data_IF_325798338512
#
_entry.id   IF_325798338512
#
_cell.length_a   1.000
_cell.length_b   1.000
_cell.length_c   1.000
_cell.angle_alpha   90.00
_cell.angle_beta   90.00
_cell.angle_gamma   90.00
#
_symmetry.space_group_name_H-M   'P 1'
#
loop_
_entity.id
_entity.type
_entity.pdbx_description
1 polymer ?
#
# COMPACT_ATOMS: atom_id res chain seq x y z
N UNK A 1 -37.82 -28.59 4.74
CA UNK A 1 -37.93 -27.43 4.00
C UNK A 1 -38.92 -26.35 3.95
N UNK A 2 -38.82 -24.80 3.91
CA UNK A 2 -40.20 -24.24 3.28
C UNK A 2 -40.34 -24.33 2.10
N UNK A 3 -41.36 -25.14 1.75
CA UNK A 3 -41.62 -25.16 0.23
C UNK A 3 -42.54 -24.20 -0.64
N UNK A 4 -42.26 -22.73 0.07
CA UNK A 4 -42.75 -21.89 -0.37
C UNK A 4 -41.59 -20.45 -0.68
N UNK A 5 -42.59 -20.11 -2.37
CA UNK A 5 -41.46 -18.91 -2.54
C UNK A 5 -42.44 -17.67 -2.76
N UNK A 6 -41.50 -16.43 -2.08
CA UNK A 6 -42.03 -15.03 -2.03
C UNK A 6 -42.25 -14.11 -3.13
N UNK A 7 -42.99 -13.94 -3.82
CA UNK A 7 -42.95 -13.22 -4.78
C UNK A 7 -43.36 -11.67 -4.77
N UNK A 8 -42.58 -11.02 -4.97
CA UNK A 8 -43.17 -9.38 -4.78
C UNK A 8 -42.95 -8.75 -6.15
N UNK A 9 -44.03 -7.97 -6.71
CA UNK A 9 -44.62 -7.24 -7.64
C UNK A 9 -44.48 -5.67 -7.31
N UNK A 10 -43.50 -4.94 -8.16
CA UNK A 10 -43.95 -3.54 -7.78
C UNK A 10 -43.94 -2.30 -9.60
N UNK A 11 -45.36 -2.20 -9.51
CA UNK A 11 -45.13 -1.70 -11.47
C UNK A 11 -45.94 -2.62 -11.88
N UNK A 12 -44.77 -3.22 -12.99
CA UNK A 12 -44.92 -4.02 -14.09
C UNK A 12 -43.61 -4.90 -13.94
N UNK A 13 -42.82 -4.49 -13.14
CA UNK A 13 -41.56 -5.60 -11.94
C UNK A 13 -41.93 -6.59 -11.13
N UNK A 14 -41.56 -7.59 -11.13
CA UNK A 14 -41.59 -9.02 -10.44
C UNK A 14 -40.43 -9.58 -10.07
N UNK A 15 -40.04 -9.55 -8.83
CA UNK A 15 -39.12 -10.48 -8.39
C UNK A 15 -38.78 -11.44 -7.00
N UNK A 16 -38.39 -12.34 -6.87
CA UNK A 16 -38.12 -12.71 -6.03
C UNK A 16 -37.28 -12.94 -4.89
N UNK A 17 -37.93 -12.78 -3.46
CA UNK A 17 -37.04 -12.30 -2.72
C UNK A 17 -37.45 -13.20 -0.89
N UNK A 18 -37.00 -13.17 -0.37
CA UNK A 18 -36.68 -13.76 1.46
C UNK A 18 -37.10 -13.20 2.51
N UNK A 19 -36.42 -11.79 2.02
CA UNK A 19 -36.86 -10.51 3.30
C UNK A 19 -38.09 -9.35 3.04
N UNK A 20 -38.13 -8.97 3.87
CA UNK A 20 -39.21 -7.88 3.70
C UNK A 20 -39.32 -7.14 2.59
N UNK A 21 -39.70 -6.45 1.58
CA UNK A 21 -39.18 -5.33 1.42
C UNK A 21 -39.98 -3.72 1.82
N UNK A 22 -39.46 -2.64 1.20
CA UNK A 22 -39.92 -1.27 1.94
C UNK A 22 -41.74 -1.40 0.89
N UNK A 23 -42.44 -0.81 2.00
CA UNK A 23 -43.70 -0.30 1.87
C UNK A 23 -44.14 -0.10 0.44
N UNK A 24 -43.54 0.84 0.14
CA UNK A 24 -43.76 1.66 -1.50
C UNK A 24 -42.04 2.31 -1.74
N UNK A 25 -42.23 2.46 -3.19
CA UNK A 25 -40.37 2.63 -3.89
C UNK A 25 -40.18 4.80 -2.98
N UNK A 26 -41.24 5.23 -2.93
CA UNK A 26 -41.22 6.29 -2.49
C UNK A 26 -40.40 7.49 -1.36
N UNK A 27 -40.12 6.00 -0.64
CA UNK A 27 -39.20 5.70 0.28
C UNK A 27 -38.06 6.24 0.28
N UNK A 28 -37.20 5.54 -0.82
CA UNK A 28 -35.73 5.90 -1.45
C UNK A 28 -36.24 7.21 -2.32
N UNK A 29 -35.66 8.24 -2.14
CA UNK A 29 -35.32 9.38 -2.52
C UNK A 29 -34.19 10.12 -3.63
N UNK A 30 -33.10 9.61 -2.97
CA UNK A 30 -31.87 9.31 -3.61
C UNK A 30 -31.12 8.16 -3.38
N UNK A 31 -30.54 7.98 -4.95
CA UNK A 31 -29.80 6.80 -5.33
C UNK A 31 -28.76 7.34 -5.98
N UNK A 32 -27.57 6.13 -5.69
CA UNK A 32 -26.26 6.99 -6.42
C UNK A 32 -25.26 5.47 -6.62
N UNK A 33 -24.93 5.35 -7.95
CA UNK A 33 -23.95 4.39 -7.95
C UNK A 33 -22.69 4.26 -8.01
N UNK A 34 -22.18 3.27 -7.62
CA UNK A 34 -20.59 3.53 -7.08
C UNK A 34 -19.84 2.65 -7.63
N UNK A 35 -20.09 1.41 -8.32
CA UNK A 35 -19.04 0.59 -8.64
C UNK A 35 -19.65 -0.47 -9.87
N UNK A 36 -19.00 -0.87 -10.98
CA UNK A 36 -19.45 -1.71 -12.25
C UNK A 36 -18.41 -3.29 -12.22
N UNK A 37 -18.81 -4.30 -11.74
CA UNK A 37 -17.92 -4.90 -11.95
C UNK A 37 -18.57 -6.14 -12.50
N UNK A 38 -17.54 -7.08 -13.18
CA UNK A 38 -18.05 -8.43 -13.51
C UNK A 38 -18.32 -9.55 -12.65
N UNK A 39 -19.36 -10.28 -12.75
CA UNK A 39 -19.46 -11.35 -11.75
C UNK A 39 -19.30 -13.10 -12.96
N UNK A 40 -18.77 -13.83 -11.73
CA UNK A 40 -18.98 -15.19 -12.69
C UNK A 40 -19.63 -16.09 -11.14
N UNK A 41 -20.74 -16.59 -12.00
CA UNK A 41 -21.54 -17.45 -11.55
C UNK A 41 -20.93 -18.46 -10.42
N UNK A 42 -21.87 -19.03 -9.44
CA UNK A 42 -21.04 -19.99 -8.59
C UNK A 42 -20.49 -21.62 -8.89
N UNK A 43 -20.72 -21.65 -10.46
CA UNK A 43 -20.79 -22.83 -10.87
C UNK A 43 -20.42 -22.88 -12.40
N UNK A 44 -19.95 -21.92 -12.73
CA UNK A 44 -19.80 -21.54 -14.14
C UNK A 44 -18.30 -20.96 -14.04
N UNK A 45 -17.09 -21.55 -15.19
CA UNK A 45 -15.81 -21.23 -15.62
C UNK A 45 -15.85 -19.76 -16.43
N UNK A 46 -16.16 -19.73 -17.53
CA UNK A 46 -16.90 -18.74 -18.23
C UNK A 46 -17.07 -17.22 -17.83
N UNK A 47 -17.08 -16.25 -18.32
CA UNK A 47 -17.58 -14.73 -17.74
C UNK A 47 -19.04 -14.89 -18.30
N UNK A 48 -20.21 -14.65 -17.05
CA UNK A 48 -21.32 -15.12 -17.31
C UNK A 48 -22.22 -14.05 -17.96
N UNK A 49 -21.41 -12.78 -18.54
CA UNK A 49 -21.77 -12.30 -19.21
C UNK A 49 -22.38 -11.19 -18.41
N UNK A 50 -22.74 -11.28 -16.95
CA UNK A 50 -23.38 -10.91 -16.07
C UNK A 50 -22.37 -9.51 -15.08
N UNK A 51 -23.35 -8.01 -15.22
CA UNK A 51 -22.56 -7.32 -14.38
C UNK A 51 -22.89 -6.91 -13.11
N UNK A 52 -21.84 -7.26 -11.86
CA UNK A 52 -22.78 -6.42 -10.66
C UNK A 52 -22.62 -4.91 -10.88
N UNK A 53 -23.73 -4.02 -10.38
CA UNK A 53 -23.63 -2.82 -10.15
C UNK A 53 -24.02 -2.22 -8.62
N UNK A 54 -22.70 -1.85 -8.24
CA UNK A 54 -22.86 -1.80 -6.32
C UNK A 54 -23.45 -0.65 -6.27
N UNK A 55 -24.21 -0.15 -5.86
CA UNK A 55 -24.99 1.39 -5.43
C UNK A 55 -25.43 1.03 -4.14
N UNK A 56 -25.81 2.84 -3.47
CA UNK A 56 -26.13 3.06 -2.26
C UNK A 56 -28.04 3.86 -2.72
N UNK A 57 -28.79 3.80 -1.61
CA UNK A 57 -29.38 4.56 -1.70
C UNK A 57 -30.30 5.23 0.21
N UNK A 58 -30.86 6.45 -0.02
CA UNK A 58 -31.14 7.28 1.17
C UNK A 58 -32.60 7.55 0.38
N UNK A 59 -33.37 7.91 2.07
CA UNK A 59 -34.46 7.87 2.06
C UNK A 59 -34.80 9.92 1.24
N UNK A 60 -33.43 10.43 1.70
CA UNK A 60 -33.36 11.77 1.46
C UNK A 60 -32.34 12.99 1.41
N UNK A 61 -31.92 13.69 0.49
CA UNK A 61 -30.54 14.71 0.64
C UNK A 61 -29.67 14.73 1.85
N UNK A 62 -30.55 15.11 3.08
CA UNK A 62 -29.70 15.20 4.43
C UNK A 62 -28.68 13.94 5.05
N UNK A 63 -29.50 12.33 4.84
CA UNK A 63 -28.77 11.43 4.59
C UNK A 63 -27.45 11.12 3.87
N UNK A 64 -27.75 11.54 2.62
CA UNK A 64 -26.67 11.18 1.38
C UNK A 64 -25.74 12.66 2.00
N UNK A 65 -26.10 13.59 2.15
CA UNK A 65 -24.72 14.80 2.54
C UNK A 65 -23.95 14.24 3.88
N UNK A 66 -24.56 13.55 4.92
CA UNK A 66 -24.00 12.59 6.33
C UNK A 66 -23.55 11.55 5.85
N UNK A 67 -24.18 10.89 4.46
CA UNK A 67 -22.90 9.84 4.55
C UNK A 67 -21.46 10.40 3.37
N UNK A 68 -21.82 11.22 2.48
CA UNK A 68 -20.61 11.62 1.81
C UNK A 68 -19.90 12.18 3.17
N UNK A 69 -20.04 13.09 3.58
CA UNK A 69 -19.27 13.59 4.76
C UNK A 69 -18.74 12.71 5.63
N UNK A 70 -18.97 11.51 6.21
CA UNK A 70 -18.96 10.38 6.65
C UNK A 70 -17.56 9.60 5.78
N UNK A 71 -18.00 9.87 4.31
CA UNK A 71 -17.04 8.40 3.35
C UNK A 71 -15.41 10.06 3.01
N UNK A 72 -15.78 11.25 3.11
CA UNK A 72 -15.16 12.23 3.15
C UNK A 72 -14.05 12.19 4.05
N UNK A 73 -14.53 11.95 5.21
CA UNK A 73 -14.12 11.59 6.48
C UNK A 73 -13.24 10.50 6.50
N UNK A 74 -13.93 9.37 6.33
CA UNK A 74 -13.59 8.53 6.26
C UNK A 74 -11.92 8.19 5.33
N UNK A 75 -12.28 8.97 4.08
CA UNK A 75 -11.24 8.97 3.63
C UNK A 75 -10.04 9.86 3.67
N UNK A 76 -10.37 10.97 4.03
CA UNK A 76 -10.09 11.80 4.79
C UNK A 76 -8.85 11.44 6.08
N UNK A 77 -9.24 10.41 6.51
CA UNK A 77 -8.75 9.43 7.84
C UNK A 77 -7.74 8.02 7.26
N UNK A 78 -8.15 7.94 5.59
CA UNK A 78 -7.57 6.88 5.31
C UNK A 78 -5.66 6.88 4.90
N UNK A 79 -4.89 6.40 6.31
CA UNK A 79 -3.37 6.43 6.69
C UNK A 79 -2.96 6.32 4.73
N UNK A 80 -3.60 5.37 3.70
CA UNK A 80 -3.08 5.01 2.78
C UNK A 80 -2.67 6.16 1.68
N UNK A 81 -3.18 7.76 2.08
CA UNK A 81 -2.68 9.06 1.17
C UNK A 81 -1.83 9.55 0.56
N UNK A 82 -0.67 9.10 1.58
CA UNK A 82 0.74 9.59 1.61
C UNK A 82 1.76 8.50 0.09
N UNK A 83 1.75 7.69 0.39
CA UNK A 83 1.98 6.50 -0.90
C UNK A 83 1.37 6.58 -2.25
N UNK A 84 0.09 6.88 -1.52
CA UNK A 84 -0.78 6.86 -2.80
C UNK A 84 -0.66 8.18 -3.58
N UNK A 85 0.03 9.54 -2.98
CA UNK A 85 -0.21 10.63 -3.98
C UNK A 85 1.69 10.62 -4.72
N UNK A 86 2.25 9.64 -4.10
CA UNK A 86 3.56 9.71 -5.01
C UNK A 86 2.97 8.92 -6.24
N UNK A 87 2.68 7.60 -5.85
CA UNK A 87 2.09 6.57 -7.15
C UNK A 87 1.13 7.65 -8.10
N UNK A 88 0.20 8.29 -7.81
CA UNK A 88 -0.64 9.21 -8.80
C UNK A 88 -0.17 10.01 -9.27
N UNK A 89 1.59 11.01 -8.51
CA UNK A 89 2.12 11.63 -9.13
C UNK A 89 2.94 11.58 -10.66
N UNK A 90 3.09 9.95 -10.35
CA UNK A 90 3.96 9.12 -11.24
C UNK A 90 3.31 8.35 -12.90
N UNK A 91 1.68 8.53 -12.31
CA UNK A 91 0.78 8.02 -13.39
C UNK A 91 0.28 6.61 -13.23
N UNK A 92 0.62 5.86 -12.15
CA UNK A 92 0.41 5.18 -11.26
C UNK A 92 -1.41 4.94 -11.24
N UNK A 93 -2.01 3.58 -11.75
CA UNK A 93 -3.33 3.46 -11.01
C UNK A 93 -3.39 2.50 -10.12
N UNK A 94 -3.68 2.84 -9.03
CA UNK A 94 -4.29 1.50 -7.99
C UNK A 94 -5.24 1.01 -8.56
N UNK A 95 -5.13 -0.62 -8.45
CA UNK A 95 -5.74 -1.55 -8.59
C UNK A 95 -5.71 -2.50 -7.09
N UNK A 96 -7.07 -3.38 -7.54
CA UNK A 96 -7.44 -4.20 -6.32
C UNK A 96 -7.56 -5.81 -7.13
N UNK A 97 -6.69 -6.77 -6.87
CA UNK A 97 -7.45 -8.02 -7.24
C UNK A 97 -7.56 -9.06 -6.34
N UNK A 98 -8.29 -9.53 -6.91
CA UNK A 98 -8.69 -11.05 -5.54
C UNK A 98 -7.58 -11.41 -4.95
N UNK A 99 -7.52 -12.24 -3.56
CA UNK A 99 -6.80 -12.52 -3.35
C UNK A 99 -6.85 -14.23 -3.39
N UNK A 100 -7.68 -15.14 -3.65
CA UNK A 100 -7.78 -16.46 -4.34
C UNK A 100 -7.98 -17.22 -5.63
N UNK A 101 -7.60 -17.95 -6.01
CA UNK A 101 -7.31 -17.94 -7.39
C UNK A 101 -7.16 -19.43 -7.71
N UNK A 102 -7.79 -19.43 -8.97
CA UNK A 102 -8.28 -21.37 -9.57
C UNK A 102 -6.69 -21.26 -9.64
N UNK A 103 -6.00 -22.77 -9.55
CA UNK A 103 -4.36 -22.97 -9.98
C UNK A 103 -4.31 -23.28 -11.14
N UNK A 104 -5.21 -23.21 -11.97
CA UNK A 104 -4.72 -22.96 -13.71
C UNK A 104 -4.02 -21.94 -14.05
N UNK A 105 -4.85 -20.54 -13.37
CA UNK A 105 -3.60 -19.35 -13.31
C UNK A 105 -2.66 -19.80 -13.26
N UNK A 106 -1.82 -19.90 -11.82
CA UNK A 106 -0.71 -20.99 -11.56
C UNK A 106 0.10 -21.04 -12.94
N UNK A 107 -0.51 -22.21 -13.36
CA UNK A 107 0.03 -23.05 -14.24
C UNK A 107 0.14 -22.68 -15.17
N UNK A 108 -0.46 -21.89 -16.01
CA UNK A 108 -0.97 -20.87 -16.99
C UNK A 108 0.71 -19.65 -17.03
N UNK A 109 0.19 -19.14 -15.86
CA UNK A 109 1.74 -18.07 -15.85
C UNK A 109 3.12 -18.53 -15.65
N UNK A 110 3.00 -19.91 -15.39
CA UNK A 110 4.38 -20.80 -14.86
C UNK A 110 4.90 -20.50 -13.26
N UNK A 111 4.75 -20.32 -12.38
CA UNK A 111 4.58 -20.02 -11.26
C UNK A 111 3.85 -21.19 -10.49
N UNK A 112 3.14 -22.21 -11.42
CA UNK A 112 2.85 -23.50 -10.50
C UNK A 112 3.92 -24.42 -10.38
N UNK A 113 4.24 -24.79 -11.33
CA UNK A 113 5.60 -25.16 -11.83
C UNK A 113 7.11 -25.14 -10.95
N UNK A 114 7.39 -23.96 -10.30
CA UNK A 114 8.14 -23.13 -9.96
C UNK A 114 7.88 -22.88 -8.26
N UNK A 115 6.48 -22.96 -8.02
CA UNK A 115 6.37 -22.36 -6.70
C UNK A 115 5.27 -22.64 -5.97
N UNK A 116 4.84 -23.96 -6.35
CA UNK A 116 3.62 -24.45 -5.82
C UNK A 116 4.03 -25.02 -4.33
N UNK A 117 5.41 -25.36 -4.16
CA UNK A 117 5.53 -25.80 -2.52
C UNK A 117 5.38 -24.74 -1.96
N UNK A 118 5.40 -23.54 -2.12
CA UNK A 118 5.50 -21.91 -1.07
C UNK A 118 3.94 -21.43 -1.73
N UNK A 119 3.15 -22.58 -1.74
CA UNK A 119 1.45 -21.90 -1.91
C UNK A 119 0.53 -22.00 -0.97
N UNK A 120 -0.27 -21.51 -0.18
CA UNK A 120 -1.29 -21.72 -0.03
C UNK A 120 -2.51 -22.03 -0.58
N UNK A 121 -2.74 -23.68 -0.70
CA UNK A 121 -3.81 -23.81 -1.28
C UNK A 121 -5.69 -24.45 -0.58
N UNK A 122 -6.05 -24.45 -1.13
CA UNK A 122 -7.86 -24.41 -0.53
C UNK A 122 -8.16 -25.83 -1.54
N UNK A 123 -8.81 -26.37 -0.86
CA UNK A 123 -9.67 -27.42 -1.45
C UNK A 123 -11.21 -26.87 -0.85
N UNK A 124 -12.08 -26.88 -2.53
CA UNK A 124 -13.57 -26.72 -2.60
C UNK A 124 -14.04 -28.16 -3.09
N UNK A 125 -15.16 -28.26 -2.44
CA UNK A 125 -16.10 -29.59 -2.95
C UNK A 125 -16.37 -29.28 -4.33
N UNK A 126 -15.50 -30.46 -5.13
CA UNK A 126 -15.72 -30.69 -6.60
C UNK A 126 -13.93 -30.87 -6.98
N UNK A 127 -13.37 -31.05 -7.80
CA UNK A 127 -12.02 -31.57 -8.49
C UNK A 127 -11.04 -30.04 -8.60
N UNK A 128 -12.14 -29.07 -8.10
CA UNK A 128 -10.89 -27.84 -8.65
C UNK A 128 -10.64 -27.18 -7.51
N UNK A 129 -9.30 -26.93 -7.60
CA UNK A 129 -7.92 -26.50 -6.35
C UNK A 129 -8.17 -24.56 -6.84
N UNK A 130 -8.22 -24.11 -5.83
CA UNK A 130 -7.75 -22.36 -5.68
C UNK A 130 -6.31 -22.67 -4.65
N UNK A 131 -6.00 -21.68 -5.05
CA UNK A 131 -4.85 -21.11 -4.27
C UNK A 131 -4.86 -19.79 -3.83
N UNK A 132 -4.00 -19.09 -2.81
CA UNK A 132 -4.29 -18.28 -2.25
C UNK A 132 -2.63 -17.19 -3.04
N UNK A 133 -2.61 -16.24 -3.80
CA UNK A 133 -2.02 -14.90 -4.36
C UNK A 133 -0.70 -15.41 -3.82
N UNK A 134 0.34 -15.81 -4.15
CA UNK A 134 2.07 -15.77 -3.41
C UNK A 134 2.41 -14.08 -4.48
N UNK A 135 1.74 -13.76 -5.42
CA UNK A 135 2.12 -12.13 -6.26
C UNK A 135 1.14 -11.52 -6.88
N UNK A 136 0.93 -10.67 -7.65
CA UNK A 136 -0.20 -10.08 -8.03
C UNK A 136 -0.05 -9.87 -9.49
N UNK A 137 1.48 -10.57 -9.91
CA UNK A 137 1.76 -10.21 -11.71
C UNK A 137 0.47 -11.39 -12.14
N UNK A 138 0.60 -12.35 -12.07
CA UNK A 138 -0.72 -13.18 -13.04
C UNK A 138 -2.04 -12.34 -12.96
N UNK A 139 -2.34 -11.56 -11.93
CA UNK A 139 -4.25 -11.27 -11.96
C UNK A 139 -4.00 -10.18 -12.82
N UNK A 140 -2.88 -9.24 -12.83
CA UNK A 140 -2.67 -8.02 -14.00
C UNK A 140 -2.50 -8.37 -15.33
N UNK A 141 -1.93 -9.33 -15.09
CA UNK A 141 -1.91 -10.02 -17.18
C UNK A 141 -2.98 -10.55 -17.17
N UNK A 142 -4.00 -10.89 -16.30
CA UNK A 142 -5.66 -10.63 -16.77
C UNK A 142 -6.22 -9.47 -16.91
N UNK A 143 -6.20 -8.90 -16.18
CA UNK A 143 -6.81 -7.35 -16.33
C UNK A 143 -5.90 -7.03 -17.47
N UNK A 144 -4.82 -6.95 -18.18
CA UNK A 144 -4.56 -6.09 -19.43
C UNK A 144 -5.16 -7.24 -20.62
N UNK A 145 -5.26 -8.51 -20.38
CA UNK A 145 -5.84 -8.84 -21.60
C UNK A 145 -7.23 -9.30 -21.74
N UNK A 146 -7.80 -8.12 -21.11
CA UNK A 146 -9.30 -7.63 -20.79
C UNK A 146 -9.71 -7.20 -22.07
N UNK A 147 -8.84 -6.61 -22.70
CA UNK A 147 -9.43 -5.89 -24.04
C UNK A 147 -8.19 -5.34 -24.74
N UNK A 148 -8.48 -4.90 -25.96
CA UNK A 148 -7.08 -4.72 -27.03
C UNK A 148 -6.78 -3.54 -26.31
N UNK A 149 -4.94 -3.21 -26.49
CA UNK A 149 -4.82 -2.21 -26.38
C UNK A 149 -4.20 -1.12 -27.02
N UNK A 150 -4.42 -0.18 -27.47
CA UNK A 150 -3.06 0.62 -28.26
C UNK A 150 -1.87 1.01 -27.38
N UNK A 151 -0.92 1.14 -28.60
CA UNK A 151 0.27 1.98 -28.07
C UNK A 151 0.45 3.20 -27.78
N UNK A 152 -0.70 3.95 -27.48
CA UNK A 152 -0.92 5.41 -27.03
C UNK A 152 -1.63 4.93 -25.90
N UNK A 153 -1.94 4.06 -25.10
CA UNK A 153 -2.14 3.79 -23.73
C UNK A 153 -1.40 3.30 -22.77
N UNK A 154 0.32 3.11 -23.48
CA UNK A 154 1.32 2.70 -22.90
C UNK A 154 2.17 3.74 -22.66
N UNK A 155 2.68 3.69 -21.67
CA UNK A 155 2.52 3.03 -20.62
C UNK A 155 1.66 2.63 -19.77
N UNK A 156 1.25 1.46 -19.40
CA UNK A 156 0.22 1.20 -18.53
C UNK A 156 0.84 0.87 -16.90
N UNK A 157 0.57 1.52 -15.92
CA UNK A 157 1.26 1.66 -14.76
C UNK A 157 0.47 1.18 -13.90
N UNK A 158 -0.37 0.13 -12.87
CA UNK A 158 -0.68 -0.89 -12.22
C UNK A 158 0.28 -1.10 -10.67
N UNK A 159 -0.48 -0.41 -9.93
CA UNK A 159 -0.10 -0.76 -8.35
C UNK A 159 -1.27 -1.22 -7.28
N UNK A 160 -0.97 -2.57 -6.59
CA UNK A 160 -1.76 -3.20 -6.00
C UNK A 160 -0.95 -3.53 -4.59
N UNK A 161 -1.46 -3.41 -3.74
CA UNK A 161 -1.32 -2.75 -2.27
C UNK A 161 -1.78 -4.63 -1.80
N UNK A 162 -2.88 -5.02 -2.26
CA UNK A 162 -3.26 -6.25 -1.80
C UNK A 162 -2.48 -7.61 -1.20
N UNK A 163 -3.40 -7.84 -0.23
CA UNK A 163 -2.19 -9.36 0.77
C UNK A 163 -1.81 -10.31 0.09
N UNK A 164 -0.57 -10.85 0.24
CA UNK A 164 0.01 -11.89 -0.47
C UNK A 164 0.44 -12.71 0.56
N UNK A 165 0.21 -14.30 -0.02
CA UNK A 165 0.63 -15.27 0.84
C UNK A 165 1.68 -16.08 0.09
N UNK A 166 2.97 -16.63 1.33
CA UNK A 166 3.35 -17.67 1.08
C UNK A 166 4.08 -18.60 1.82
N UNK A 167 3.66 -19.93 1.89
CA UNK A 167 3.82 -20.96 2.50
C UNK A 167 5.75 -21.24 3.11
N UNK A 168 5.71 -19.95 3.85
CA UNK A 168 7.31 -20.28 4.09
C UNK A 168 7.40 -21.40 5.33
N UNK A 169 8.93 -21.72 4.96
CA UNK A 169 8.81 -22.57 5.94
C UNK A 169 8.76 -22.34 7.72
N UNK A 170 8.50 -23.08 8.69
CA UNK A 170 8.12 -22.41 9.47
C UNK A 170 9.51 -22.22 10.58
N UNK A 171 10.43 -22.42 10.70
CA UNK A 171 11.47 -22.32 10.69
C UNK A 171 12.35 -21.31 10.33
N UNK A 172 11.67 -20.45 8.99
CA UNK A 172 12.65 -19.38 8.32
C UNK A 172 11.86 -18.15 8.91
N UNK A 173 10.52 -18.62 9.85
CA UNK A 173 9.98 -16.91 9.80
C UNK A 173 10.61 -16.38 10.65
N UNK A 174 10.48 -15.39 10.84
CA UNK A 174 11.20 -14.03 12.12
C UNK A 174 10.91 -12.68 11.80
N UNK A 175 9.76 -12.86 13.24
CA UNK A 175 9.18 -11.47 13.78
C UNK A 175 8.45 -10.74 12.05
N UNK A 176 8.85 -9.56 12.11
CA UNK A 176 8.14 -9.21 10.53
C UNK A 176 9.28 -9.37 9.41
N UNK A 177 10.03 -9.52 9.42
CA UNK A 177 11.49 -9.91 8.16
C UNK A 177 11.12 -10.60 7.61
N UNK A 178 10.15 -11.55 8.18
CA UNK A 178 10.02 -12.93 7.22
C UNK A 178 8.74 -13.58 8.06
N UNK A 179 7.57 -13.61 6.56
CA UNK A 179 5.93 -13.54 7.47
C UNK A 179 5.42 -14.30 6.14
N UNK A 180 4.12 -15.17 6.70
CA UNK A 180 3.47 -15.86 5.76
C UNK A 180 2.64 -15.26 4.63
N UNK A 181 1.66 -14.02 5.46
CA UNK A 181 0.87 -13.11 4.73
C UNK A 181 1.61 -11.65 4.78
N UNK A 182 1.99 -11.30 3.66
CA UNK A 182 2.49 -9.33 3.68
C UNK A 182 1.77 -8.70 2.50
N UNK A 183 1.79 -7.46 2.37
CA UNK A 183 1.52 -6.59 1.94
C UNK A 183 2.44 -5.68 1.30
N UNK A 184 2.70 -6.12 0.11
CA UNK A 184 3.99 -5.13 -0.65
C UNK A 184 3.31 -3.80 -1.80
N UNK A 185 4.34 -2.94 -1.94
CA UNK A 185 3.98 -1.84 -2.32
C UNK A 185 4.30 -2.01 -3.72
N UNK A 186 3.84 -3.36 -4.38
CA UNK A 186 3.79 -4.09 -5.33
C UNK A 186 3.30 -3.34 -6.58
N UNK A 187 3.80 -2.99 -7.93
CA UNK A 187 3.64 -2.68 -9.53
C UNK A 187 3.62 -3.19 -10.59
N UNK A 188 2.72 -3.29 -11.69
CA UNK A 188 3.56 -3.92 -12.42
C UNK A 188 3.50 -2.72 -13.57
N UNK A 189 4.03 -2.48 -14.42
CA UNK A 189 4.59 -1.57 -16.06
C UNK A 189 4.41 -2.39 -17.00
N UNK A 190 3.12 -1.88 -17.91
CA UNK A 190 3.74 -2.44 -19.29
C UNK A 190 3.70 -1.59 -20.59
N UNK A 191 4.95 -1.41 -20.95
CA UNK A 191 5.21 -0.53 -21.96
C UNK A 191 6.09 -1.03 -23.09
N UNK A 192 6.10 -0.67 -24.18
CA UNK A 192 6.92 -0.74 -25.01
C UNK A 192 8.38 -0.97 -25.21
N UNK A 193 8.97 -1.57 -25.78
CA UNK A 193 10.37 -1.79 -25.87
C UNK A 193 11.47 -0.08 -25.93
N UNK A 194 10.49 0.41 -26.48
CA UNK A 194 11.09 1.63 -26.58
C UNK A 194 10.50 2.51 -25.37
N UNK A 195 10.30 2.36 -24.38
CA UNK A 195 9.19 3.24 -23.53
C UNK A 195 10.31 2.50 -22.22
N UNK A 196 11.06 1.01 -22.25
CA UNK A 196 11.58 0.49 -21.33
C UNK A 196 12.61 0.70 -20.42
N UNK A 197 13.66 1.87 -20.98
CA UNK A 197 14.70 2.25 -20.56
C UNK A 197 14.07 3.47 -19.51
N UNK A 198 13.61 4.18 -20.04
CA UNK A 198 12.79 5.71 -19.22
C UNK A 198 11.86 5.21 -18.23
N UNK A 199 11.03 3.90 -18.49
CA UNK A 199 10.53 3.22 -17.43
C UNK A 199 11.36 2.90 -16.35
N UNK A 200 12.68 2.19 -16.52
CA UNK A 200 13.72 1.75 -15.74
C UNK A 200 13.82 2.97 -15.03
N UNK A 201 14.82 4.19 -15.52
CA UNK A 201 15.12 5.46 -14.54
C UNK A 201 13.91 5.86 -13.72
N UNK A 202 13.03 6.06 -14.58
CA UNK A 202 11.85 6.90 -13.51
C UNK A 202 11.37 5.73 -11.96
N UNK A 203 11.40 4.47 -12.11
CA UNK A 203 11.85 3.48 -11.58
C UNK A 203 12.97 4.10 -9.97
N UNK A 204 14.26 3.54 -10.79
CA UNK A 204 14.79 4.10 -10.13
C UNK A 204 14.79 5.87 -9.34
N UNK A 205 14.30 6.79 -9.94
CA UNK A 205 14.18 7.62 -9.32
C UNK A 205 13.05 8.24 -8.13
N UNK A 206 12.19 7.15 -8.00
CA UNK A 206 11.28 6.96 -7.56
C UNK A 206 11.37 6.01 -6.11
N UNK A 207 12.22 5.42 -6.41
CA UNK A 207 12.81 5.03 -4.69
C UNK A 207 13.80 5.88 -4.47
N UNK A 208 14.93 6.21 -4.99
CA UNK A 208 15.45 7.46 -4.50
C UNK A 208 15.16 8.37 -3.86
N UNK A 209 13.81 9.26 -4.37
CA UNK A 209 12.84 10.05 -3.61
C UNK A 209 12.05 9.54 -2.90
N UNK A 210 12.02 8.27 -2.49
CA UNK A 210 11.12 7.88 -1.30
C UNK A 210 12.39 7.24 -0.34
N UNK A 211 13.32 6.53 -0.38
CA UNK A 211 14.42 6.52 0.34
C UNK A 211 14.98 7.72 1.32
N UNK A 212 15.21 8.84 0.24
CA UNK A 212 15.61 9.91 0.93
C UNK A 212 14.43 10.44 2.28
N UNK A 213 13.64 10.27 2.33
CA UNK A 213 12.61 10.57 2.86
C UNK A 213 12.97 9.58 4.19
N UNK A 214 13.17 8.63 4.09
CA UNK A 214 13.53 7.45 5.24
C UNK A 214 15.02 8.51 5.72
N UNK A 215 15.87 8.40 5.25
CA UNK A 215 17.33 8.59 5.44
C UNK A 215 17.93 7.74 4.99
N UNK A 216 17.65 6.65 4.09
CA UNK A 216 18.32 5.59 3.81
C UNK A 216 19.32 5.87 3.11
N UNK A 217 20.44 5.64 2.99
CA UNK A 217 21.42 5.47 2.47
C UNK A 217 21.38 3.66 1.31
N UNK A 218 21.39 3.86 -0.09
CA UNK A 218 21.12 2.71 -0.99
C UNK A 218 22.08 1.93 -2.16
N UNK A 219 22.56 0.83 -2.23
CA UNK A 219 23.38 -0.11 -3.28
C UNK A 219 22.19 -0.49 -3.86
N UNK A 220 22.98 -0.33 -5.64
CA UNK A 220 22.04 -0.91 -6.60
C UNK A 220 22.82 -2.32 -7.33
N UNK A 221 22.32 -3.22 -7.10
CA UNK A 221 22.89 -4.50 -7.48
C UNK A 221 21.96 -5.29 -9.00
N UNK A 222 23.09 -5.53 -9.67
CA UNK A 222 22.52 -5.67 -11.76
C UNK A 222 22.69 -7.35 -11.26
N UNK A 223 21.60 -7.86 -10.98
CA UNK A 223 21.62 -9.44 -11.18
C UNK A 223 21.42 -9.95 -12.13
N UNK A 224 22.41 -10.42 -12.78
CA UNK A 224 22.38 -11.09 -14.17
C UNK A 224 21.59 -12.41 -14.72
N UNK A 225 21.44 -13.00 -15.57
CA UNK A 225 20.86 -14.37 -16.01
C UNK A 225 21.77 -15.30 -15.25
N UNK A 226 20.61 -16.43 -14.28
CA UNK A 226 21.23 -17.35 -13.71
C UNK A 226 21.26 -18.71 -14.70
N UNK A 227 21.75 -19.50 -14.19
CA UNK A 227 21.46 -21.10 -14.60
C UNK A 227 21.12 -22.34 -13.63
N UNK A 228 19.82 -22.41 -14.51
CA UNK A 228 19.06 -22.28 -15.56
C UNK A 228 18.02 -21.19 -15.41
N UNK A 229 17.96 -20.59 -16.57
CA UNK A 229 16.80 -19.41 -17.14
C UNK A 229 15.65 -19.67 -18.55
N UNK A 230 15.04 -19.17 -18.22
CA UNK A 230 13.70 -19.14 -19.35
C UNK A 230 14.04 -18.10 -20.64
N UNK A 231 13.63 -18.14 -21.84
CA UNK A 231 13.72 -16.80 -23.26
C UNK A 231 15.15 -17.52 -23.45
N UNK A 232 15.35 -16.77 -24.64
CA UNK A 232 16.52 -16.85 -25.82
C UNK A 232 17.49 -16.07 -24.83
N UNK A 233 18.88 -16.55 -25.67
CA UNK A 233 20.23 -15.78 -25.09
C UNK A 233 19.99 -14.44 -25.25
N UNK A 234 19.78 -13.80 -26.73
CA UNK A 234 19.85 -13.15 -27.32
C UNK A 234 18.75 -11.85 -26.61
N UNK A 235 17.40 -12.54 -25.88
CA UNK A 235 16.08 -11.55 -25.31
C UNK A 235 17.52 -10.96 -23.88
N UNK A 236 17.64 -11.74 -22.89
CA UNK A 236 18.62 -11.89 -22.12
C UNK A 236 19.72 -10.71 -21.90
N UNK A 237 20.82 -10.96 -23.30
CA UNK A 237 21.97 -10.03 -23.08
C UNK A 237 21.09 -8.82 -23.54
N UNK A 238 20.06 -8.22 -24.29
CA UNK A 238 19.25 -7.38 -24.49
C UNK A 238 18.35 -6.12 -23.39
N UNK A 239 18.18 -7.52 -22.76
CA UNK A 239 17.41 -6.94 -21.40
C UNK A 239 17.82 -6.05 -20.21
N UNK A 240 19.70 -7.08 -20.04
CA UNK A 240 20.77 -6.64 -19.00
C UNK A 240 21.50 -5.58 -19.62
N UNK A 241 21.24 -5.35 -20.88
CA UNK A 241 22.16 -4.23 -21.36
C UNK A 241 20.99 -2.87 -21.43
N UNK A 242 20.08 -3.36 -21.26
CA UNK A 242 18.85 -1.93 -20.91
C UNK A 242 18.83 -1.80 -19.28
N UNK A 243 18.75 -2.46 -18.51
CA UNK A 243 19.14 -2.04 -16.86
C UNK A 243 20.42 -2.08 -17.08
N UNK A 244 21.18 -2.13 -17.40
CA UNK A 244 22.60 -1.55 -17.28
C UNK A 244 22.62 0.08 -17.73
N UNK A 245 22.07 0.65 -19.10
CA UNK A 245 22.26 1.64 -19.40
C UNK A 245 21.03 2.87 -18.50
N UNK A 246 20.10 2.12 -18.14
CA UNK A 246 19.32 2.65 -17.12
C UNK A 246 20.05 2.79 -15.71
N UNK A 247 20.67 1.73 -15.29
CA UNK A 247 21.50 2.59 -14.13
C UNK A 247 22.69 3.34 -14.35
N UNK A 248 23.09 3.40 -15.40
CA UNK A 248 24.34 4.40 -15.61
C UNK A 248 23.92 5.80 -16.09
N UNK A 249 22.11 5.46 -16.34
CA UNK A 249 22.08 7.27 -17.00
C UNK A 249 21.94 7.54 -15.22
N UNK A 250 21.06 6.85 -14.47
CA UNK A 250 20.73 7.10 -12.91
C UNK A 250 21.98 8.13 -12.00
N UNK A 251 22.98 7.51 -12.31
CA UNK A 251 24.19 7.63 -11.77
C UNK A 251 24.68 7.57 -10.44
N UNK A 252 23.88 6.62 -9.84
CA UNK A 252 24.03 5.75 -8.75
C UNK A 252 25.46 5.15 -8.78
N UNK A 253 26.13 4.61 -7.55
CA UNK A 253 27.12 3.48 -7.36
C UNK A 253 26.09 1.90 -7.42
N UNK A 254 26.97 1.42 -8.32
CA UNK A 254 25.76 0.44 -8.56
C UNK A 254 27.19 -1.03 -8.72
N UNK A 255 26.68 -1.86 -8.74
CA UNK A 255 27.64 -3.76 -8.82
C UNK A 255 26.81 -4.65 -9.67
N UNK A 256 27.95 -5.76 -10.08
CA UNK A 256 27.08 -6.62 -10.52
C UNK A 256 26.69 -7.52 -9.66
N UNK A 257 26.00 -8.47 -10.04
CA UNK A 257 25.60 -9.63 -8.72
C UNK A 257 24.97 -10.70 -10.34
N UNK A 258 26.52 -11.49 -10.77
CA UNK A 258 25.97 -12.09 -11.43
C UNK A 258 25.45 -13.83 -10.87
N UNK A 259 24.47 -14.32 -11.85
CA UNK A 259 23.56 -15.72 -11.80
C UNK A 259 22.59 -15.38 -10.40
N UNK A 260 22.05 -13.90 -10.02
CA UNK A 260 21.11 -13.88 -9.14
C UNK A 260 20.00 -13.34 -9.93
N UNK A 261 19.85 -13.21 -11.47
CA UNK A 261 18.65 -12.68 -11.64
C UNK A 261 17.00 -13.90 -11.54
N UNK A 262 16.15 -13.00 -11.39
CA UNK A 262 15.02 -14.50 -11.27
C UNK A 262 15.19 -15.54 -12.83
N UNK A 263 14.51 -16.45 -12.76
CA UNK A 263 14.46 -17.50 -13.81
C UNK A 263 13.97 -17.07 -15.23
N UNK A 264 12.66 -15.42 -15.63
CA UNK A 264 12.28 -14.85 -16.49
C UNK A 264 12.94 -13.49 -16.98
N UNK A 265 13.71 -13.15 -15.94
CA UNK A 265 14.10 -11.62 -16.09
C UNK A 265 15.36 -11.59 -15.46
N UNK A 266 16.21 -10.33 -16.05
CA UNK A 266 17.29 -9.24 -15.20
C UNK A 266 17.19 -8.78 -14.24
N UNK A 267 17.12 -8.34 -12.94
CA UNK A 267 16.78 -7.27 -12.05
C UNK A 267 17.59 -6.70 -11.07
N UNK A 268 17.16 -5.05 -11.11
CA UNK A 268 18.15 -4.17 -10.19
C UNK A 268 17.41 -4.20 -8.57
N UNK A 269 18.53 -4.81 -8.33
CA UNK A 269 18.40 -5.14 -6.65
C UNK A 269 18.58 -3.63 -5.86
N UNK A 270 18.16 -3.17 -4.85
CA UNK A 270 18.38 -2.12 -4.07
C UNK A 270 18.70 -2.31 -2.45
N UNK A 271 19.83 -2.37 -2.17
CA UNK A 271 19.74 -2.97 -0.85
C UNK A 271 19.90 -1.38 0.09
N UNK A 272 19.19 -1.66 0.93
CA UNK A 272 19.53 -0.64 2.55
C UNK A 272 20.24 -1.50 3.47
N UNK A 273 20.83 -0.23 3.88
CA UNK A 273 21.65 -1.06 4.94
C UNK A 273 20.99 -0.39 6.43
N UNK A 274 20.87 -1.37 7.23
CA UNK A 274 20.36 -0.75 8.65
C UNK A 274 21.22 -0.21 9.75
N UNK A 275 21.14 0.31 11.09
CA UNK A 275 21.76 0.84 12.08
C UNK A 275 22.40 -0.03 12.32
N UNK A 276 22.58 -1.44 12.28
CA UNK A 276 22.91 -2.43 12.64
C UNK A 276 24.29 -2.74 11.72
N UNK A 277 24.33 -2.33 10.40
CA UNK A 277 25.45 -2.42 9.54
C UNK A 277 24.78 -3.86 8.42
N UNK A 278 23.30 -4.23 8.79
CA UNK A 278 23.19 -5.46 7.94
C UNK A 278 22.38 -5.04 6.71
N UNK A 279 22.86 -5.89 5.28
CA UNK A 279 22.27 -4.99 4.49
C UNK A 279 21.10 -6.08 4.22
N UNK A 280 20.23 -5.15 3.79
CA UNK A 280 18.00 -5.44 3.63
C UNK A 280 18.27 -5.34 2.15
N UNK A 281 17.92 -6.26 1.35
CA UNK A 281 17.05 -6.06 -0.05
C UNK A 281 15.43 -5.85 0.04
N UNK A 282 15.15 -4.46 -0.55
CA UNK A 282 13.64 -4.12 -0.18
C UNK A 282 13.24 -3.72 -1.44
N UNK A 283 13.82 -2.80 -2.25
CA UNK A 283 13.49 -2.22 -3.87
C UNK A 283 14.06 -3.67 -4.76
N UNK A 284 12.82 -3.58 -5.55
CA UNK A 284 13.32 -4.29 -6.75
C UNK A 284 12.71 -3.43 -7.71
N UNK A 285 13.70 -3.74 -9.24
CA UNK A 285 12.89 -3.22 -10.44
C UNK A 285 13.26 -4.55 -11.64
N UNK A 286 12.63 -5.71 -11.97
CA UNK A 286 12.64 -7.08 -12.66
C UNK A 286 12.11 -6.87 -13.76
N UNK A 287 12.90 -7.08 -15.06
CA UNK A 287 12.26 -7.13 -16.13
C UNK A 287 11.58 -8.69 -16.33
N UNK A 288 10.63 -8.83 -17.16
CA UNK A 288 9.54 -10.05 -17.34
C UNK A 288 9.20 -10.05 -19.17
N UNK A 289 9.68 -11.35 -19.34
CA UNK A 289 9.09 -11.38 -20.73
C UNK A 289 8.40 -12.39 -21.22
N UNK A 290 8.70 -13.51 -19.77
CA UNK A 290 8.02 -14.85 -20.06
C UNK A 290 6.56 -14.61 -19.73
N UNK A 291 5.94 -13.76 -19.16
CA UNK A 291 4.61 -13.27 -18.77
C UNK A 291 3.89 -12.91 -19.64
N UNK A 292 3.95 -12.14 -20.15
CA UNK A 292 3.82 -11.67 -21.71
C UNK A 292 3.56 -12.53 -22.53
N UNK A 293 4.26 -13.73 -23.12
CA UNK A 293 4.05 -14.68 -23.95
C UNK A 293 3.69 -15.52 -23.64
N UNK A 294 3.36 -16.49 -22.08
CA UNK A 294 2.56 -17.19 -21.81
C UNK A 294 1.04 -16.77 -21.47
N UNK A 295 0.82 -15.27 -21.13
CA UNK A 295 -0.50 -14.89 -21.53
C UNK A 295 -0.79 -14.41 -22.48
N UNK A 296 -0.03 -14.27 -24.02
CA UNK A 296 0.06 -13.79 -25.25
C UNK A 296 -0.94 -12.54 -25.08
N UNK A 297 0.04 -11.77 -24.32
CA UNK A 297 -0.33 -9.95 -24.04
C UNK A 297 -0.15 -9.08 -25.37
N UNK A 298 -1.09 -8.51 -26.03
CA UNK A 298 -0.94 -8.04 -26.91
C UNK A 298 -1.04 -6.17 -26.92
N UNK A 299 -0.62 -5.32 -27.56
CA UNK A 299 -0.84 -4.42 -28.16
C UNK A 299 -0.78 -4.03 -29.54
N UNK A 300 -1.92 -2.37 -30.19
CA UNK A 300 -1.99 -2.42 -31.25
C UNK A 300 -0.53 -1.22 -31.55
N UNK A 301 0.28 -1.84 -32.15
CA UNK A 301 1.26 -1.09 -32.68
C UNK A 301 0.64 0.41 -33.32
N UNK A 302 1.96 1.35 -33.63
CA UNK A 302 1.83 2.79 -34.36
C UNK A 302 1.48 2.07 -35.87
N UNK A 303 1.39 1.06 -35.94
CA UNK A 303 1.93 0.74 -37.30
C UNK A 303 0.75 -0.35 -37.52
N UNK A 304 -0.21 -0.27 -36.53
CA UNK A 304 -1.30 -1.10 -37.04
C UNK A 304 -0.96 -2.38 -36.54
N UNK A 305 0.03 -2.95 -36.22
CA UNK A 305 0.53 -4.41 -36.12
C UNK A 305 0.40 -4.31 -34.63
N UNK A 306 0.31 -5.69 -34.30
CA UNK A 306 0.04 -6.30 -33.20
C UNK A 306 1.32 -6.91 -32.73
N UNK A 307 2.06 -6.10 -30.99
CA UNK A 307 2.70 -5.94 -30.72
C UNK A 307 2.99 -6.78 -29.31
N UNK A 308 4.10 -7.36 -28.40
CA UNK A 308 3.85 -7.86 -27.16
C UNK A 308 4.26 -6.77 -26.19
N UNK A 309 3.59 -6.52 -25.04
CA UNK A 309 4.65 -5.62 -23.94
C UNK A 309 5.58 -6.05 -23.76
N UNK A 310 6.14 -5.53 -22.64
CA UNK A 310 7.21 -5.82 -21.88
C UNK A 310 7.02 -5.08 -20.52
N UNK A 311 6.96 -6.35 -19.42
CA UNK A 311 6.88 -6.00 -18.45
C UNK A 311 7.29 -5.80 -16.64
N UNK A 312 7.57 -4.83 -16.68
CA UNK A 312 8.35 -4.21 -15.69
C UNK A 312 7.34 -5.06 -14.00
N UNK A 313 8.49 -5.45 -13.34
CA UNK A 313 7.94 -5.50 -11.72
C UNK A 313 8.73 -4.83 -11.37
N UNK A 314 8.27 -4.07 -10.31
CA UNK A 314 8.77 -3.16 -9.10
C UNK A 314 7.90 -3.20 -7.55
N UNK A 315 9.07 -3.12 -6.63
CA UNK A 315 8.50 -2.47 -5.48
C UNK A 315 9.57 -1.96 -4.76
N UNK A 316 9.05 -0.82 -4.37
CA UNK A 316 9.65 0.55 -3.73
C UNK A 316 10.42 0.43 -2.63
N UNK A 317 9.19 0.27 -1.30
CA UNK A 317 9.17 -0.59 0.00
C UNK A 317 9.85 -1.81 0.04
N UNK A 318 9.29 -2.64 -0.46
CA UNK A 318 9.07 -4.02 -0.53
C UNK A 318 7.88 -4.65 0.16
N UNK A 319 8.44 -5.57 1.28
CA UNK A 319 7.08 -5.95 1.93
C UNK A 319 6.96 -4.81 3.05
N UNK A 320 5.96 -4.39 3.41
CA UNK A 320 5.70 -3.08 4.43
C UNK A 320 5.91 -3.40 5.93
N UNK A 321 5.46 -4.94 5.80
CA UNK A 321 5.98 -5.63 7.53
C UNK A 321 8.02 -5.60 7.65
N UNK A 322 8.18 -5.79 6.37
CA UNK A 322 10.12 -6.02 6.26
C UNK A 322 10.43 -4.72 6.95
N UNK A 323 9.79 -3.61 5.92
CA UNK A 323 9.96 -2.02 5.78
C UNK A 323 9.81 -1.22 7.11
N UNK A 324 8.83 -2.03 8.33
CA UNK A 324 8.38 -1.62 9.17
C UNK A 324 9.44 -2.16 10.27
N UNK A 325 10.00 -3.46 10.38
CA UNK A 325 11.09 -3.70 11.01
C UNK A 325 12.53 -3.60 10.89
N UNK A 326 13.08 -2.95 9.61
CA UNK A 326 13.99 -2.47 9.42
C UNK A 326 14.12 -0.98 9.77
N UNK A 327 13.15 -0.23 9.58
CA UNK A 327 12.92 1.44 10.23
C UNK A 327 12.73 1.01 11.97
N UNK A 328 11.93 0.05 12.31
CA UNK A 328 11.90 0.26 13.49
C UNK A 328 13.23 -0.13 14.29
N UNK A 329 14.45 -0.68 13.80
CA UNK A 329 15.84 -1.06 13.98
C UNK A 329 16.16 0.25 13.59
N UNK A 330 16.37 0.56 12.91
CA UNK A 330 16.72 1.67 12.41
C UNK A 330 16.85 3.11 12.85
N UNK A 331 15.48 3.99 13.61
CA UNK A 331 15.44 4.08 14.56
C UNK A 331 15.43 3.56 15.85
N UNK A 332 15.50 2.63 16.33
CA UNK A 332 15.84 2.05 17.69
C UNK A 332 14.46 2.86 18.42
N UNK A 333 13.58 2.64 17.75
CA UNK A 333 12.16 2.77 18.40
C UNK A 333 12.25 4.64 18.25
N UNK A 334 12.83 5.52 18.14
CA UNK A 334 12.87 6.82 18.11
C UNK A 334 12.50 7.59 17.11
N UNK A 335 10.98 6.98 16.47
CA UNK A 335 10.39 7.19 14.68
C UNK A 335 10.51 8.48 14.49
N UNK A 336 10.79 9.63 13.49
CA UNK A 336 10.08 10.74 13.41
C UNK A 336 9.10 10.90 14.00
N UNK A 337 8.56 12.44 13.33
CA UNK A 337 7.30 12.45 14.00
C UNK A 337 5.90 12.29 12.91
N UNK A 338 6.21 12.34 11.68
CA UNK A 338 4.91 11.62 10.83
C UNK A 338 5.08 10.28 10.58
N UNK A 339 5.86 9.55 11.33
CA UNK A 339 5.63 8.03 10.99
C UNK A 339 5.45 7.63 12.45
N UNK A 340 5.68 7.90 13.64
CA UNK A 340 5.38 8.37 14.79
C UNK A 340 4.12 7.45 14.92
N UNK A 341 3.23 6.19 15.83
CA UNK A 341 2.24 5.68 16.13
C UNK A 341 2.11 6.52 17.81
N UNK A 342 3.46 7.48 18.17
CA UNK A 342 3.32 7.96 19.26
C UNK A 342 3.65 9.49 19.52
N UNK A 343 3.08 10.25 18.51
CA UNK A 343 3.37 11.69 18.47
C UNK A 343 3.12 12.73 19.49
N UNK A 344 2.55 12.59 20.25
CA UNK A 344 2.42 14.00 21.28
C UNK A 344 1.64 12.91 22.93
N UNK A 345 2.08 13.07 23.94
CA UNK A 345 1.51 12.82 25.20
C UNK A 345 0.79 14.24 25.80
N UNK A 346 -0.44 14.58 26.18
CA UNK A 346 -0.85 15.31 27.12
C UNK A 346 -0.70 14.98 28.17
N UNK A 347 -0.51 16.17 29.20
CA UNK A 347 -0.10 15.63 30.41
C UNK A 347 -0.21 16.97 31.70
N UNK A 348 -1.94 16.65 31.57
CA UNK A 348 -2.55 17.56 33.16
C UNK A 348 -1.54 17.81 34.19
N UNK A 349 -1.71 18.88 34.69
CA UNK A 349 -1.06 18.82 36.36
C UNK A 349 -2.10 18.45 37.15
N UNK A 350 -3.26 18.31 36.91
CA UNK A 350 -4.36 17.69 37.67
C UNK A 350 -5.63 18.61 38.01
N UNK A 351 -7.20 18.83 38.35
CA UNK A 351 -7.87 19.43 38.78
C UNK A 351 -8.29 20.21 37.20
N UNK A 352 -8.24 21.42 37.46
CA UNK A 352 -8.94 22.04 36.62
C UNK A 352 -8.53 22.01 35.03
N UNK A 353 -7.08 21.90 34.90
CA UNK A 353 -6.28 20.83 33.75
C UNK A 353 -6.72 19.95 33.04
N UNK A 354 -7.03 18.80 33.69
CA UNK A 354 -8.10 17.93 32.84
C UNK A 354 -8.83 18.05 31.72
N UNK A 355 -9.72 19.26 32.23
CA UNK A 355 -10.37 19.51 31.02
C UNK A 355 -10.16 20.44 29.96
N UNK A 356 -9.01 21.25 30.22
CA UNK A 356 -7.93 21.94 29.16
C UNK A 356 -7.33 20.47 28.29
N UNK A 357 -6.49 19.51 29.11
CA UNK A 357 -5.87 18.95 28.58
C UNK A 357 -6.56 17.94 27.37
N UNK A 358 -7.61 17.23 27.79
CA UNK A 358 -8.67 17.12 26.76
C UNK A 358 -9.30 17.52 25.13
N UNK A 359 -9.39 19.15 25.58
CA UNK A 359 -9.73 20.26 24.51
C UNK A 359 -8.33 20.17 23.70
N UNK A 360 -6.79 20.34 24.43
CA UNK A 360 -5.59 19.62 23.35
C UNK A 360 -5.79 18.64 22.52
N UNK A 361 -5.74 17.57 23.40
CA UNK A 361 -5.99 16.22 22.75
C UNK A 361 -6.95 16.18 21.84
N UNK A 362 -8.38 16.97 21.84
CA UNK A 362 -8.94 16.91 20.41
C UNK A 362 -8.77 17.91 19.15
N UNK A 363 -8.35 18.79 19.49
CA UNK A 363 -7.70 19.92 18.64
C UNK A 363 -6.46 19.21 17.80
N UNK A 364 -5.76 18.69 18.38
CA UNK A 364 -4.69 18.19 17.75
C UNK A 364 -5.11 16.35 16.79
N UNK A 365 -5.88 16.04 17.47
CA UNK A 365 -6.55 14.75 16.78
C UNK A 365 -7.50 15.27 15.70
N UNK A 366 -8.31 16.37 15.98
CA UNK A 366 -8.82 17.30 14.32
C UNK A 366 -7.84 18.03 13.59
N UNK A 367 -6.88 17.62 13.95
CA UNK A 367 -5.75 18.16 12.79
C UNK A 367 -5.12 16.86 12.25
N UNK A 368 -5.10 15.67 12.69
CA UNK A 368 -4.64 14.12 12.20
C UNK A 368 -3.70 14.02 12.92
N UNK A 369 -3.43 14.44 14.22
CA UNK A 369 -2.19 14.15 15.29
C UNK A 369 -2.63 12.94 15.62
N UNK A 370 -1.78 12.13 16.20
CA UNK A 370 -1.60 10.39 16.96
C UNK A 370 -1.51 11.41 18.68
N UNK A 371 -2.74 11.58 19.33
CA UNK A 371 -2.60 12.00 20.24
C UNK A 371 -3.00 11.65 21.53
N UNK A 372 -2.38 11.33 22.78
CA UNK A 372 -3.10 10.90 24.20
C UNK A 372 -3.05 11.38 25.27
N UNK A 373 -3.90 11.17 26.37
CA UNK A 373 -4.04 11.92 27.36
C UNK A 373 -3.82 10.91 28.62
N UNK A 374 -2.51 11.77 29.00
CA UNK A 374 -2.30 10.92 30.04
C UNK A 374 -2.64 11.57 31.50
N UNK A 375 -3.61 11.43 32.38
CA UNK A 375 -4.33 11.97 33.03
C UNK A 375 -4.31 10.95 34.85
N UNK A 376 -3.85 9.68 34.72
CA UNK A 376 -3.22 8.92 35.74
C UNK A 376 -3.61 9.00 36.68
N UNK A 377 -4.35 9.33 37.47
CA UNK A 377 -4.36 10.06 39.29
C UNK A 377 -3.71 9.12 40.25
N UNK A 378 -3.05 8.46 40.15
CA UNK A 378 -1.98 7.66 40.84
C UNK A 378 -0.74 7.84 40.75
N UNK A 379 -0.46 8.48 39.61
CA UNK A 379 0.91 8.96 39.21
C UNK A 379 1.40 10.60 39.01
N UNK A 380 2.54 10.51 40.01
CA UNK A 380 3.04 12.11 39.73
C UNK A 380 3.17 12.62 38.88
N UNK A 381 3.25 13.83 38.40
CA UNK A 381 3.36 15.02 37.05
C UNK A 381 5.10 14.07 36.63
N UNK A 382 6.27 13.85 37.30
CA UNK A 382 7.13 13.35 36.83
C UNK A 382 6.84 12.17 36.36
N UNK A 383 6.36 11.23 36.84
CA UNK A 383 6.21 9.57 36.64
C UNK A 383 5.14 9.59 35.05
N UNK A 384 4.22 10.83 34.95
CA UNK A 384 3.55 10.70 33.64
C UNK A 384 4.78 11.04 32.69
N UNK A 385 5.57 12.13 33.05
CA UNK A 385 6.20 12.52 31.99
C UNK A 385 7.84 11.56 31.20
N UNK A 386 7.97 10.56 32.70
CA UNK A 386 9.40 9.64 32.10
C UNK A 386 8.33 8.90 31.64
N UNK A 387 7.15 8.65 32.07
CA UNK A 387 6.29 7.29 30.98
C UNK A 387 6.58 7.90 29.76
N UNK A 388 6.10 8.81 29.31
CA UNK A 388 5.89 8.99 27.76
C UNK A 388 7.38 9.19 27.48
N UNK A 389 8.34 9.97 27.97
CA UNK A 389 9.84 9.45 27.50
C UNK A 389 10.30 8.05 27.37
N UNK A 390 9.95 6.92 28.21
CA UNK A 390 9.88 5.41 28.14
C UNK A 390 9.45 5.23 26.90
N UNK A 391 8.26 5.64 26.54
CA UNK A 391 7.41 5.29 25.56
C UNK A 391 7.96 6.30 24.24
N UNK A 392 8.87 6.88 23.94
CA UNK A 392 9.32 7.29 22.80
C UNK A 392 8.39 8.24 21.96
N UNK A 393 7.37 8.75 22.89
CA UNK A 393 6.70 10.39 22.37
C UNK A 393 7.15 11.10 22.34
N UNK A 394 7.19 11.50 20.67
CA UNK A 394 7.96 12.55 20.30
C UNK A 394 8.06 13.92 20.88
N UNK A 395 6.39 14.30 21.37
CA UNK A 395 6.50 15.85 22.14
C UNK A 395 5.52 15.18 23.45
N UNK A 396 6.13 16.10 24.40
CA UNK A 396 5.14 15.95 25.90
C UNK A 396 4.29 17.23 25.91
N UNK A 397 2.86 17.52 26.19
CA UNK A 397 2.67 18.58 26.58
C UNK A 397 2.05 18.70 27.78
N UNK A 398 2.75 19.58 28.57
CA UNK A 398 2.08 19.80 29.51
C UNK A 398 1.17 20.77 30.26
N UNK A 399 0.35 20.52 30.80
CA UNK A 399 -0.97 21.78 30.89
C UNK A 399 -1.14 21.90 32.41
N UNK A 400 -1.15 23.19 32.65
CA UNK A 400 -1.55 23.45 34.00
C UNK A 400 -2.45 24.76 34.29
N UNK A 401 -2.67 25.34 34.91
CA UNK A 401 -3.74 26.79 35.42
C UNK A 401 -3.38 27.72 34.48
N UNK A 402 -1.84 27.71 34.48
CA UNK A 402 -0.85 28.88 33.59
C UNK A 402 -1.10 28.84 32.32
N UNK A 403 -1.11 27.43 31.62
CA UNK A 403 -1.20 27.14 30.26
C UNK A 403 -2.41 26.93 29.36
N UNK A 404 -3.71 26.58 30.51
CA UNK A 404 -5.12 27.07 29.73
C UNK A 404 -5.47 28.28 30.02
N UNK A 405 -4.88 29.26 31.21
CA UNK A 405 -5.64 30.93 31.01
C UNK A 405 -5.07 31.41 30.18
N UNK A 406 -3.72 31.19 29.32
CA UNK A 406 -3.38 31.80 28.58
C UNK A 406 -3.87 30.77 26.70
N UNK A 407 -3.99 29.88 26.96
CA UNK A 407 -4.48 29.16 25.69
C UNK A 407 -2.99 28.53 24.99
N UNK A 408 -1.82 27.81 26.01
CA UNK A 408 -0.68 27.65 25.48
C UNK A 408 -0.57 26.29 26.40
N UNK A 409 0.66 25.69 25.65
CA UNK A 409 0.94 24.22 26.24
C UNK A 409 2.62 24.30 26.69
N UNK A 410 3.28 23.67 27.63
CA UNK A 410 4.40 23.79 28.05
C UNK A 410 4.90 22.49 26.89
N UNK A 411 5.80 22.31 26.31
CA UNK A 411 6.56 21.87 25.42
C UNK A 411 7.32 20.88 26.04
N UNK A 412 7.73 19.70 25.78
CA UNK A 412 8.86 19.02 26.18
C UNK A 412 9.21 17.86 24.56
N UNK A 413 10.69 18.10 24.33
CA UNK A 413 11.00 16.85 23.23
C UNK A 413 10.67 15.42 24.02
N UNK A 414 10.67 14.13 23.68
CA UNK A 414 11.23 13.03 23.86
C UNK A 414 12.97 13.42 24.88
N UNK A 415 13.47 13.50 23.51
CA UNK A 415 15.12 13.87 24.57
C UNK A 415 15.14 14.88 25.83
N UNK A 416 13.94 15.07 26.16
CA UNK A 416 13.96 15.78 27.82
C UNK A 416 14.31 17.41 27.18
N UNK A 417 14.38 17.98 26.24
CA UNK A 417 14.76 19.41 25.90
C UNK A 417 13.59 20.30 26.48
N UNK A 418 13.30 21.02 27.00
CA UNK A 418 12.37 22.13 27.25
C UNK A 418 12.30 23.07 26.71
N UNK A 419 11.26 23.25 25.72
CA UNK A 419 11.07 24.09 24.50
C UNK A 419 9.81 24.93 25.16
N UNK A 420 9.74 25.18 26.23
CA UNK A 420 9.15 26.41 27.14
C UNK A 420 7.37 26.23 26.99
N UNK A 421 6.70 27.05 27.10
CA UNK A 421 5.17 27.54 27.22
C UNK A 421 5.13 28.74 25.82
N UNK A 422 4.08 27.49 25.17
CA UNK A 422 4.08 28.06 23.38
C UNK A 422 2.33 28.50 23.24
N UNK A 423 2.23 29.53 22.51
CA UNK A 423 0.36 28.85 22.18
C UNK A 423 0.67 27.87 21.28
N UNK A 424 -1.05 26.84 21.78
CA UNK A 424 -1.16 25.84 20.92
C UNK A 424 -1.59 25.84 19.92
N UNK A 425 -2.41 26.95 19.59
CA UNK A 425 -1.74 27.95 18.04
C UNK A 425 -0.49 27.04 17.03
N UNK A 426 0.49 27.73 17.51
CA UNK A 426 1.90 28.09 17.26
C UNK A 426 2.36 26.25 17.15
N UNK A 427 1.99 26.04 17.47
CA UNK A 427 2.77 24.89 18.24
C UNK A 427 2.16 23.40 17.36
N UNK A 428 0.78 23.59 17.02
CA UNK A 428 0.02 22.81 16.04
C UNK A 428 0.78 23.14 14.71
N UNK A 429 0.98 24.44 14.35
CA UNK A 429 1.56 24.96 13.12
C UNK A 429 2.94 24.28 12.73
N UNK A 430 3.69 24.20 13.34
CA UNK A 430 4.82 24.01 13.16
C UNK A 430 5.01 22.46 13.56
N UNK A 431 3.99 21.52 14.37
CA UNK A 431 4.02 20.20 13.78
C UNK A 431 3.36 19.57 12.52
N UNK A 432 2.66 20.20 12.26
CA UNK A 432 1.89 20.26 10.91
C UNK A 432 2.81 20.75 9.47
N UNK A 433 3.85 21.66 10.15
CA UNK A 433 4.89 21.31 9.14
C UNK A 433 6.14 20.38 8.94
N UNK A 434 5.99 20.10 10.15
CA UNK A 434 7.48 19.01 10.26
C UNK A 434 6.59 17.51 9.84
N UNK A 435 5.40 17.01 10.14
CA UNK A 435 4.81 16.53 9.79
C UNK A 435 4.54 16.42 7.73
N UNK A 436 4.39 17.57 7.51
CA UNK A 436 3.70 17.68 5.99
C UNK A 436 5.26 18.17 4.87
N UNK A 437 5.85 18.25 5.60
CA UNK A 437 7.41 18.23 4.96
C UNK A 437 8.26 17.01 5.47
N UNK A 438 7.42 15.62 6.12
CA UNK A 438 8.26 14.63 6.39
C UNK A 438 9.73 14.33 6.86
N UNK A 439 10.10 15.55 7.79
CA UNK A 439 11.10 15.96 8.21
C UNK A 439 11.56 14.87 9.17
N UNK A 440 12.97 14.80 9.02
CA UNK A 440 13.47 13.77 10.39
C UNK A 440 14.11 14.41 11.33
N UNK A 441 14.04 15.67 11.53
CA UNK A 441 14.31 16.80 12.65
C UNK A 441 13.12 16.41 13.85
N UNK A 442 13.94 16.88 14.99
CA UNK A 442 13.06 16.83 16.20
C UNK A 442 12.92 18.04 16.71
N UNK A 443 13.63 19.24 16.54
CA UNK A 443 13.05 20.60 16.94
C UNK A 443 12.30 21.63 15.40
N UNK A 444 12.06 21.73 16.41
CA UNK A 444 10.88 23.37 15.27
C UNK A 444 10.86 25.00 16.62
#
# INVERSE_FOLDING_TARGET
MKDSVTIYRCGDGVGVSSGPLLPHTGILQVFRMLQLSSVTLSNQTAPSGLTRLSGVAFPGEKEVQEWEKEQEEARRRDHRRIGMSEYRRRGFSEVVTPTLYSTALWERSGHWEHYSENMFTVATEGSQRYALKPMNCPAHCVMFEQRVRSWRELPLRWADFGALHRNELSGALGGLTRVRRFCQDDAHIFCTPEQLEQEIVSCLEFIRSVYRVFGFSFHCLLSTRPTPCLGEPEQWDDAEQQLKRGLQQFGERWELNPGDGAFYGPKIDVQIRDALGRQHQCATIQLDFQLPIRFQLQYVGSDGVLHRPVMIHRAVLGSVERMIAILAENYGGRWPLWLSPAQVSVVPVGGSSEAYGQQVVQRFQEAGFMVDLNDDPGATLNKKIRWAQLAQYNYIFVVGDKERDGGSVNVRSRGGKQLGRRPTEEVLKDLMKLRDSRSNEEDF
#
